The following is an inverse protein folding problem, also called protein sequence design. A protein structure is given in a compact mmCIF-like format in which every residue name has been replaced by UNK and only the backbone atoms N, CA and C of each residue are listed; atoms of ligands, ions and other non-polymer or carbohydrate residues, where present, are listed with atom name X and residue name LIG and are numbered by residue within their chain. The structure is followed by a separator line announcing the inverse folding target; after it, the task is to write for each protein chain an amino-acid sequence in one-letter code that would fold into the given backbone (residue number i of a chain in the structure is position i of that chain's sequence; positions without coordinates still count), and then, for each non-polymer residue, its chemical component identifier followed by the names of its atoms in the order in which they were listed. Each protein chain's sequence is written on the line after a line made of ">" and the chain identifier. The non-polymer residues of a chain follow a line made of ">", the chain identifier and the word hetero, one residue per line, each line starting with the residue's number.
data_IF_971747738041
#
_entry.id   IF_971747738041
#
_cell.length_a   1.000
_cell.length_b   1.000
_cell.length_c   1.000
_cell.angle_alpha   90.00
_cell.angle_beta   90.00
_cell.angle_gamma   90.00
#
_symmetry.space_group_name_H-M   'P 1'
#
loop_
_entity.id
_entity.type
_entity.pdbx_description
1 polymer ?
#
# COMPACT_ATOMS: atom_id res chain seq x y z
N UNK A 1 3.29 -12.42 -13.48
CA UNK A 1 3.60 -12.14 -12.18
C UNK A 1 2.74 -13.08 -11.59
N UNK A 2 2.38 -13.98 -10.80
CA UNK A 2 0.92 -15.06 -10.44
C UNK A 2 0.27 -14.15 -9.83
N UNK A 3 0.33 -12.79 -9.06
CA UNK A 3 -0.98 -12.42 -8.22
C UNK A 3 -1.37 -11.37 -9.46
N UNK A 4 -0.47 -10.82 -10.60
CA UNK A 4 -1.20 -9.58 -11.35
C UNK A 4 -1.90 -10.82 -12.22
N UNK A 5 -1.66 -12.25 -12.72
CA UNK A 5 -2.26 -13.02 -13.54
C UNK A 5 -3.66 -13.51 -13.12
N UNK A 6 -3.67 -13.52 -11.55
CA UNK A 6 -5.16 -14.14 -10.86
C UNK A 6 -6.13 -12.94 -10.86
N UNK A 7 -5.44 -11.52 -10.75
CA UNK A 7 -5.90 -9.87 -10.66
C UNK A 7 -6.77 -9.96 -12.15
N UNK A 8 -5.87 -10.52 -13.07
CA UNK A 8 -6.49 -10.58 -14.24
C UNK A 8 -7.44 -11.58 -15.03
N UNK A 9 -7.28 -12.50 -14.55
CA UNK A 9 -8.14 -13.98 -14.49
C UNK A 9 -9.85 -13.22 -14.12
N UNK A 10 -10.02 -12.95 -13.36
CA UNK A 10 -11.15 -12.20 -12.33
C UNK A 10 -12.01 -11.20 -12.92
N UNK A 11 -11.17 -10.32 -13.83
CA UNK A 11 -11.68 -9.23 -14.92
C UNK A 11 -11.93 -9.63 -16.03
N UNK A 12 -11.33 -11.22 -16.66
CA UNK A 12 -11.19 -11.60 -17.79
C UNK A 12 -12.37 -12.45 -18.30
N UNK A 13 -13.88 -12.90 -16.69
CA UNK A 13 -14.89 -13.54 -17.09
C UNK A 13 -15.93 -12.64 -17.47
N UNK A 14 -15.74 -10.88 -17.20
CA UNK A 14 -16.93 -10.08 -16.97
C UNK A 14 -16.42 -9.56 -18.77
N UNK A 15 -17.29 -9.79 -19.34
CA UNK A 15 -17.50 -9.12 -21.01
C UNK A 15 -17.96 -7.36 -21.15
N UNK A 16 -18.61 -7.10 -20.23
CA UNK A 16 -19.32 -5.47 -20.54
C UNK A 16 -17.92 -4.53 -19.02
N UNK A 17 -18.00 -3.10 -19.45
CA UNK A 17 -17.99 -2.35 -18.71
C UNK A 17 -18.27 -2.41 -17.27
N UNK A 18 -19.30 -2.63 -17.20
CA UNK A 18 -20.56 -2.22 -16.31
C UNK A 18 -20.04 -3.90 -15.63
N UNK A 19 -19.71 -5.02 -16.19
CA UNK A 19 -19.67 -6.14 -14.96
C UNK A 19 -17.77 -6.39 -14.96
N UNK A 20 -16.99 -5.18 -15.59
CA UNK A 20 -15.50 -5.18 -14.72
C UNK A 20 -15.49 -4.13 -13.80
N UNK A 21 -16.61 -3.23 -14.03
CA UNK A 21 -16.59 -2.22 -13.08
C UNK A 21 -17.09 -2.88 -11.76
N UNK A 22 -18.18 -3.83 -11.71
CA UNK A 22 -18.65 -4.57 -10.17
C UNK A 22 -17.54 -5.50 -10.00
N UNK A 23 -16.93 -6.12 -10.54
CA UNK A 23 -16.31 -7.10 -10.34
C UNK A 23 -14.98 -6.99 -9.86
N UNK A 24 -14.90 -5.00 -9.76
CA UNK A 24 -13.70 -4.11 -9.43
C UNK A 24 -14.06 -4.08 -8.14
N UNK A 25 -15.04 -3.54 -7.83
CA UNK A 25 -15.44 -3.35 -6.18
C UNK A 25 -15.44 -4.04 -5.55
N UNK A 26 -14.35 -3.95 -4.39
CA UNK A 26 -14.11 -5.13 -3.33
C UNK A 26 -15.42 -4.77 -2.34
N UNK A 27 -16.23 -3.52 -2.44
CA UNK A 27 -17.48 -4.51 -1.82
C UNK A 27 -18.85 -5.39 -2.06
N UNK A 28 -18.50 -5.45 -3.42
CA UNK A 28 -19.29 -6.16 -4.24
C UNK A 28 -18.64 -7.68 -4.47
N UNK A 29 -17.18 -7.77 -4.55
CA UNK A 29 -16.38 -8.86 -5.09
C UNK A 29 -15.46 -8.74 -4.04
N UNK A 30 -15.84 -9.02 -2.14
CA UNK A 30 -14.26 -8.97 -1.64
C UNK A 30 -13.58 -10.06 -2.11
N UNK A 31 -13.58 -11.31 -2.54
CA UNK A 31 -12.20 -12.11 -3.17
C UNK A 31 -11.61 -11.02 -3.73
N UNK A 32 -11.84 -10.63 -4.69
CA UNK A 32 -10.86 -9.55 -5.56
C UNK A 32 -9.85 -8.80 -4.26
N UNK A 33 -10.51 -8.61 -3.37
CA UNK A 33 -10.04 -7.63 -1.82
C UNK A 33 -8.98 -8.49 -1.68
N UNK A 34 -9.72 -9.92 -0.96
CA UNK A 34 -8.96 -10.77 -0.23
C UNK A 34 -7.69 -10.97 -1.47
N UNK A 35 -7.56 -11.51 -2.63
CA UNK A 35 -6.66 -11.25 -3.65
C UNK A 35 -5.33 -10.34 -3.40
N UNK A 36 -5.90 -9.23 -3.50
CA UNK A 36 -4.81 -8.15 -3.34
C UNK A 36 -4.25 -8.05 -2.07
N UNK A 37 -5.00 -8.17 -1.02
CA UNK A 37 -4.24 -8.14 0.38
C UNK A 37 -3.37 -9.20 0.56
N UNK A 38 -3.38 -10.57 -0.02
CA UNK A 38 -2.92 -11.65 0.21
C UNK A 38 -1.71 -11.96 -0.66
N UNK A 39 -1.78 -11.39 -2.04
CA UNK A 39 -0.59 -11.81 -3.21
C UNK A 39 -0.13 -10.36 -3.49
N UNK A 40 -1.10 -9.76 -4.08
CA UNK A 40 0.28 -8.46 -4.75
C UNK A 40 0.47 -6.93 -3.67
N UNK A 41 -0.36 -6.92 -2.31
CA UNK A 41 0.16 -6.27 -1.08
C UNK A 41 1.27 -6.59 -0.54
N UNK A 42 2.11 -7.93 -0.09
CA UNK A 42 3.07 -8.44 0.12
C UNK A 42 4.08 -8.34 -0.70
N UNK A 43 3.97 -9.16 -1.67
CA UNK A 43 4.81 -8.69 -3.04
C UNK A 43 5.37 -7.62 -3.36
N UNK A 44 4.36 -6.13 -2.98
CA UNK A 44 4.72 -4.49 -3.35
C UNK A 44 5.80 -3.92 -1.88
N UNK A 45 5.28 -4.72 -0.76
CA UNK A 45 5.61 -4.53 0.41
C UNK A 45 6.86 -5.11 0.31
N UNK A 46 7.37 -6.19 -0.13
CA UNK A 46 8.52 -7.17 -0.31
C UNK A 46 9.24 -6.39 -1.49
N UNK A 47 9.11 -5.78 -2.37
CA UNK A 47 9.65 -4.85 -3.21
C UNK A 47 10.04 -3.87 -2.88
N UNK A 48 9.76 -3.25 -2.13
CA UNK A 48 9.80 -2.09 -1.40
C UNK A 48 10.59 -2.00 -0.20
N UNK A 49 10.74 -3.22 0.69
CA UNK A 49 11.70 -3.43 2.05
C UNK A 49 12.93 -4.04 1.18
N UNK A 50 13.04 -4.82 0.40
CA UNK A 50 14.05 -5.33 -0.36
C UNK A 50 15.43 -4.72 -0.74
N UNK A 51 15.28 -2.84 -0.83
CA UNK A 51 16.16 -1.81 -1.43
C UNK A 51 16.66 -1.11 -0.49
N UNK A 52 15.28 -1.45 0.68
CA UNK A 52 15.42 -0.30 1.58
C UNK A 52 16.91 -0.07 3.21
N UNK A 53 17.20 1.23 2.91
CA UNK A 53 18.65 0.83 3.85
C UNK A 53 17.82 0.61 5.26
N UNK A 54 18.33 0.06 6.49
CA UNK A 54 17.83 -0.18 7.93
C UNK A 54 17.17 0.86 8.42
N UNK A 55 18.37 2.26 7.82
CA UNK A 55 17.93 3.37 8.75
C UNK A 55 18.22 4.87 7.55
N UNK A 56 17.03 5.71 7.99
CA UNK A 56 17.72 7.03 7.30
C UNK A 56 18.16 7.78 8.44
N UNK A 57 18.73 8.53 8.35
CA UNK A 57 19.75 9.81 8.73
C UNK A 57 18.62 10.87 8.44
N UNK A 58 18.51 11.30 9.52
CA UNK A 58 17.64 12.41 9.97
C UNK A 58 17.90 13.49 11.03
N UNK A 59 17.83 14.42 10.30
CA UNK A 59 18.88 15.96 11.23
C UNK A 59 18.38 15.98 12.48
N UNK A 60 16.78 16.30 12.83
CA UNK A 60 16.23 16.51 13.71
C UNK A 60 16.19 14.66 14.72
N UNK A 61 16.25 13.57 14.11
CA UNK A 61 16.08 12.80 14.74
C UNK A 61 17.26 11.57 14.88
N UNK A 62 18.31 11.80 14.16
CA UNK A 62 19.34 10.91 14.33
C UNK A 62 18.88 9.80 13.25
N UNK A 63 19.21 8.81 13.90
CA UNK A 63 18.76 7.50 12.94
C UNK A 63 17.56 6.93 13.28
N UNK A 64 16.64 6.89 12.39
CA UNK A 64 15.25 6.24 12.18
C UNK A 64 14.97 5.35 11.58
N UNK A 65 14.75 4.29 11.79
CA UNK A 65 14.35 2.97 11.02
C UNK A 65 13.40 3.25 9.52
N UNK A 66 14.13 2.90 8.33
CA UNK A 66 13.10 3.33 7.63
C UNK A 66 12.20 2.31 7.09
N UNK A 67 10.93 2.68 6.40
CA UNK A 67 10.26 1.69 6.86
C UNK A 67 9.29 2.03 5.24
N UNK A 68 8.38 1.14 4.64
CA UNK A 68 8.08 0.86 3.35
C UNK A 68 6.98 2.56 3.86
N UNK A 69 6.08 2.59 4.25
CA UNK A 69 5.33 3.53 4.81
C UNK A 69 6.51 4.91 4.61
N UNK A 70 7.15 4.81 5.08
CA UNK A 70 8.01 6.14 5.50
C UNK A 70 8.66 6.32 3.80
N UNK A 71 9.03 5.44 3.49
CA UNK A 71 8.96 5.83 1.55
C UNK A 71 8.04 6.27 0.84
N UNK A 72 6.54 5.76 0.84
CA UNK A 72 5.75 6.01 0.34
C UNK A 72 5.55 7.23 0.42
N UNK A 73 5.56 7.95 2.39
CA UNK A 73 5.53 9.41 2.04
C UNK A 73 6.26 10.20 1.84
N UNK A 74 7.58 9.84 1.87
CA UNK A 74 8.86 10.55 0.65
C UNK A 74 8.60 10.61 -0.40
N UNK A 75 7.97 9.41 -1.27
CA UNK A 75 7.69 10.08 -2.43
C UNK A 75 6.94 10.88 -2.87
N UNK A 76 5.82 10.76 -2.45
CA UNK A 76 4.31 11.91 -2.52
C UNK A 76 4.51 13.06 -1.78
N UNK A 77 5.63 13.68 -1.21
CA UNK A 77 6.30 15.44 -1.03
C UNK A 77 6.21 15.81 -2.34
N UNK A 78 5.73 15.48 -3.34
CA UNK A 78 5.87 16.32 -4.63
C UNK A 78 4.52 16.99 -4.93
N UNK A 79 4.90 18.45 -4.68
CA UNK A 79 3.45 18.96 -4.85
C UNK A 79 2.42 18.89 -6.15
N UNK A 80 3.12 19.02 -7.23
CA UNK A 80 2.59 18.23 -8.27
C UNK A 80 1.89 16.93 -8.40
N UNK A 81 1.92 16.21 -7.33
CA UNK A 81 1.34 15.30 -7.16
C UNK A 81 -0.21 15.34 -6.77
N UNK A 82 -1.09 16.77 -6.46
CA UNK A 82 -1.80 16.42 -5.40
C UNK A 82 -2.71 15.35 -5.35
N UNK A 83 -2.85 14.34 -6.56
CA UNK A 83 -4.08 13.28 -6.58
C UNK A 83 -3.36 12.49 -5.41
N UNK A 84 -2.35 12.23 -5.37
CA UNK A 84 -1.31 11.12 -4.47
C UNK A 84 -1.06 11.71 -3.13
N UNK A 85 -0.87 12.77 -2.84
CA UNK A 85 -0.84 13.74 -1.26
C UNK A 85 -2.33 13.60 -0.99
N UNK A 86 -3.59 13.52 -1.13
CA UNK A 86 -4.77 13.38 -1.44
C UNK A 86 -4.64 12.46 -0.28
N UNK A 87 -5.01 11.00 -1.65
CA UNK A 87 -4.99 9.45 -0.78
C UNK A 87 -4.06 9.62 0.47
N UNK A 88 -3.18 9.95 0.61
CA UNK A 88 -2.31 9.42 1.66
C UNK A 88 -2.63 10.18 3.00
N UNK A 89 -3.28 11.75 3.03
CA UNK A 89 -3.86 12.14 3.79
C UNK A 89 -5.06 11.32 4.44
N UNK A 90 -6.19 10.87 3.62
CA UNK A 90 -7.18 10.13 3.86
C UNK A 90 -6.54 8.82 4.40
N UNK A 91 -5.30 7.85 3.81
CA UNK A 91 -4.99 6.85 4.75
C UNK A 91 -4.57 6.99 5.97
N UNK A 92 -3.75 8.42 6.41
CA UNK A 92 -3.00 8.30 7.85
C UNK A 92 -4.73 8.70 8.34
N UNK A 93 -5.39 9.27 8.22
CA UNK A 93 -6.70 9.28 9.38
C UNK A 93 -7.30 8.36 9.25
N UNK A 94 -7.34 7.14 8.36
CA UNK A 94 -8.06 6.07 8.86
C UNK A 94 -6.96 4.57 9.60
N UNK A 95 -5.43 4.93 9.81
CA UNK A 95 -4.47 4.07 10.47
C UNK A 95 -4.10 4.34 11.95
N UNK A 96 -5.06 3.20 13.14
CA UNK A 96 -5.22 3.54 14.43
C UNK A 96 -3.61 3.83 14.83
N UNK A 97 -3.52 4.83 15.49
CA UNK A 97 -2.20 4.97 16.13
C UNK A 97 -1.33 3.41 16.59
N UNK A 98 -0.59 2.95 15.98
CA UNK A 98 0.08 1.58 16.63
C UNK A 98 0.93 2.37 17.56
N UNK A 99 0.50 2.02 19.43
CA UNK A 99 1.60 2.50 20.48
C UNK A 99 2.39 1.82 20.80
N UNK A 100 3.79 1.59 19.36
CA UNK A 100 4.93 0.40 20.10
C UNK A 100 5.46 0.93 21.24
N UNK A 101 4.41 1.09 22.57
CA UNK A 101 5.12 1.12 23.83
C UNK A 101 6.19 -0.14 24.50
N UNK A 102 7.71 0.27 23.59
CA UNK A 102 8.40 -0.52 24.22
C UNK A 102 8.16 -0.42 25.57
N UNK A 103 8.29 -1.43 26.12
CA UNK A 103 8.32 -1.97 27.54
C UNK A 103 10.16 -1.68 27.56
N UNK A 104 10.58 -0.43 28.93
CA UNK A 104 12.10 -0.77 29.09
C UNK A 104 11.78 -1.93 30.65
N UNK A 105 12.74 -3.22 29.89
CA UNK A 105 12.85 -3.53 31.62
C UNK A 105 14.56 -4.42 31.17
#
# INVERSE_FOLDING_TARGET
>A
SVAVEAILAQFSSSRTVVQKTLSGDSTINPSLGRLVLQCLCPALHNLLTNGLKPHQSDLIAGRRPNSAWGLVQASTKDPQSALSGCRLTALKKGVPIQNHRQHIY
#
